data_IF_089897842145
#
_entry.id   IF_089897842145
#
_cell.length_a   1.000
_cell.length_b   1.000
_cell.length_c   1.000
_cell.angle_alpha   90.00
_cell.angle_beta   90.00
_cell.angle_gamma   90.00
#
_symmetry.space_group_name_H-M   'P 1'
#
loop_
_entity.id
_entity.type
_entity.pdbx_description
1 polymer ?
#
# COMPACT_ATOMS: atom_id res chain seq x y z
N UNK A 1 15.45 23.48 -6.35
CA UNK A 1 16.71 23.15 -6.44
C UNK A 1 17.45 21.80 -7.37
N UNK A 2 18.56 22.02 -7.63
CA UNK A 2 18.84 20.74 -8.84
C UNK A 2 19.13 19.66 -8.27
N UNK A 3 19.50 19.14 -6.97
CA UNK A 3 20.02 18.22 -6.67
C UNK A 3 18.79 17.81 -6.12
N UNK A 4 17.87 17.88 -5.84
CA UNK A 4 17.07 16.87 -5.22
C UNK A 4 16.34 16.00 -6.50
N UNK A 5 15.96 17.11 -7.43
CA UNK A 5 15.34 15.94 -8.29
C UNK A 5 16.19 14.72 -8.83
N UNK A 6 17.49 14.85 -8.25
CA UNK A 6 18.01 13.40 -9.14
C UNK A 6 17.65 12.72 -8.35
N UNK A 7 16.97 12.42 -7.27
CA UNK A 7 17.61 11.20 -6.28
C UNK A 7 16.04 10.36 -6.95
N UNK A 8 16.35 9.18 -7.04
CA UNK A 8 14.89 8.33 -7.58
C UNK A 8 14.38 7.63 -6.17
N UNK A 9 13.36 6.87 -6.99
CA UNK A 9 12.31 6.74 -5.93
C UNK A 9 13.15 5.34 -5.09
N UNK A 10 13.51 4.41 -5.21
CA UNK A 10 14.40 3.79 -4.83
C UNK A 10 15.04 4.31 -3.40
N UNK A 11 15.70 5.74 -3.50
CA UNK A 11 16.52 6.31 -2.70
C UNK A 11 16.02 6.72 -1.73
N UNK A 12 14.47 7.41 -2.17
CA UNK A 12 13.49 7.65 -1.14
C UNK A 12 12.28 6.80 -0.25
N UNK A 13 12.99 6.04 -0.36
CA UNK A 13 11.77 4.52 -0.15
C UNK A 13 12.74 4.04 1.14
N UNK A 14 12.43 3.96 1.89
CA UNK A 14 13.01 2.51 3.25
C UNK A 14 12.68 1.39 2.87
N UNK A 15 11.15 1.46 2.84
CA UNK A 15 10.55 -0.12 2.87
C UNK A 15 9.90 -0.31 1.61
N UNK A 16 10.04 -1.48 1.14
CA UNK A 16 9.05 -1.79 -0.18
C UNK A 16 8.90 -2.80 0.02
N UNK A 17 6.82 -3.92 -0.02
CA UNK A 17 6.71 -4.86 0.11
C UNK A 17 5.12 -5.26 -0.22
N UNK A 18 5.22 -6.40 -1.09
CA UNK A 18 3.51 -6.72 -0.95
C UNK A 18 3.45 -7.05 0.56
N UNK A 19 2.07 -7.30 0.83
CA UNK A 19 1.08 -7.42 1.61
C UNK A 19 1.17 -8.77 2.31
N UNK A 20 0.69 -9.51 3.31
CA UNK A 20 0.31 -10.61 3.89
C UNK A 20 -0.69 -11.88 2.95
N UNK A 21 -0.57 -12.72 2.89
CA UNK A 21 -1.40 -13.57 2.70
C UNK A 21 -2.17 -13.97 4.20
N UNK A 22 -3.81 -13.14 4.12
CA UNK A 22 -4.42 -13.17 5.27
C UNK A 22 -5.19 -14.84 5.48
N UNK A 23 -5.15 -14.86 6.81
CA UNK A 23 -6.47 -15.51 7.67
C UNK A 23 -7.61 -14.91 8.10
N UNK A 24 -8.90 -14.30 7.40
CA UNK A 24 -9.47 -13.81 7.53
C UNK A 24 -10.72 -14.69 8.67
N UNK A 25 -10.78 -13.82 9.26
CA UNK A 25 -12.39 -13.97 10.39
C UNK A 25 -13.36 -12.81 10.37
N UNK A 26 -14.44 -13.00 10.63
CA UNK A 26 -15.23 -12.52 10.40
C UNK A 26 -15.88 -11.35 11.42
N UNK A 27 -15.33 -11.91 12.96
CA UNK A 27 -14.99 -10.69 13.90
C UNK A 27 -14.00 -10.32 14.84
N UNK A 28 -14.05 -9.19 14.91
CA UNK A 28 -12.59 -8.22 15.86
C UNK A 28 -12.81 -8.63 16.96
N UNK A 29 -11.23 -9.11 17.45
CA UNK A 29 -11.01 -9.04 19.17
C UNK A 29 -9.61 -8.91 19.10
N UNK A 30 -9.15 -8.63 20.62
CA UNK A 30 -7.49 -8.35 20.47
C UNK A 30 -6.54 -8.95 19.69
N UNK A 31 -6.55 -10.13 19.11
CA UNK A 31 -6.01 -11.07 18.10
C UNK A 31 -6.05 -10.45 16.59
N UNK A 32 -7.04 -9.61 16.45
CA UNK A 32 -7.28 -9.37 14.77
C UNK A 32 -6.43 -8.00 14.48
N UNK A 33 -5.99 -8.05 13.01
CA UNK A 33 -5.83 -6.80 12.53
C UNK A 33 -6.82 -6.26 11.16
N UNK A 34 -6.56 -5.26 10.69
CA UNK A 34 -7.38 -4.71 9.92
C UNK A 34 -6.53 -4.75 8.56
N UNK A 35 -7.52 -5.45 7.57
CA UNK A 35 -6.56 -5.87 6.44
C UNK A 35 -7.03 -4.87 4.77
N UNK A 36 -6.32 -3.58 4.59
CA UNK A 36 -6.70 -3.49 3.32
C UNK A 36 -6.21 -3.89 2.32
N UNK A 37 -7.62 -3.78 0.83
CA UNK A 37 -7.37 -4.66 -0.14
C UNK A 37 -7.28 -3.74 -1.27
N UNK A 38 -7.08 -4.25 -2.41
CA UNK A 38 -7.33 -3.13 -3.87
C UNK A 38 -8.63 -2.43 -3.76
N UNK A 39 -9.83 -3.07 -3.26
CA UNK A 39 -10.77 -1.75 -2.77
C UNK A 39 -11.24 -0.75 -2.34
N UNK A 40 -10.03 -1.03 -1.53
CA UNK A 40 -9.86 0.38 -0.20
C UNK A 40 -9.44 1.32 -0.98
N UNK A 41 -8.08 1.36 -1.74
CA UNK A 41 -7.70 2.58 -2.87
C UNK A 41 -8.36 2.73 -3.66
N UNK A 42 -8.98 4.08 -3.51
CA UNK A 42 -10.08 4.39 -4.53
C UNK A 42 -9.81 6.04 -4.58
N UNK A 43 -9.80 6.52 -5.66
CA UNK A 43 -9.20 8.78 -6.23
C UNK A 43 -8.43 8.83 -5.11
N UNK A 44 -6.99 8.24 -5.03
CA UNK A 44 -5.97 8.30 -4.09
C UNK A 44 -6.10 8.33 -2.94
N UNK A 45 -7.24 7.86 -2.05
CA UNK A 45 -7.60 7.49 -0.68
C UNK A 45 -7.77 6.23 -0.02
N UNK A 46 -7.66 6.10 1.44
CA UNK A 46 -7.83 4.87 1.60
C UNK A 46 -9.49 4.49 2.53
N UNK A 47 -10.17 3.74 1.97
CA UNK A 47 -11.24 3.76 2.78
C UNK A 47 -11.11 2.35 3.67
N UNK A 48 -11.62 2.14 4.75
CA UNK A 48 -11.96 0.67 5.62
C UNK A 48 -13.03 -0.11 5.37
N UNK A 49 -14.31 0.75 4.72
CA UNK A 49 -15.33 0.25 4.06
C UNK A 49 -15.39 -0.97 3.34
N UNK A 50 -14.49 -1.49 2.72
CA UNK A 50 -14.18 -2.64 2.17
C UNK A 50 -13.20 -3.31 3.06
N UNK A 51 -12.85 -3.01 3.91
CA UNK A 51 -11.33 -3.78 4.29
C UNK A 51 -11.89 -5.18 5.57
N UNK A 52 -11.12 -6.15 5.27
CA UNK A 52 -11.10 -7.30 6.17
C UNK A 52 -10.72 -7.46 7.60
N UNK A 53 -10.69 -8.66 7.71
CA UNK A 53 -9.94 -8.57 9.22
C UNK A 53 -9.06 -10.06 9.12
N UNK A 54 -8.07 -10.04 9.88
CA UNK A 54 -6.93 -10.93 9.97
C UNK A 54 -6.93 -11.57 11.25
N UNK A 55 -6.64 -12.85 11.28
CA UNK A 55 -6.38 -13.58 12.97
C UNK A 55 -4.79 -13.56 12.64
N UNK A 56 -4.64 -12.81 13.75
CA UNK A 56 -3.07 -12.54 13.81
C UNK A 56 -2.36 -13.59 14.98
N UNK A 57 -3.46 -14.41 15.63
CA UNK A 57 -3.50 -15.47 16.47
C UNK A 57 -2.65 -16.82 15.50
N UNK A 58 -3.47 -16.92 14.28
CA UNK A 58 -3.28 -17.99 13.60
C UNK A 58 -1.93 -17.89 13.18
N UNK A 59 -1.20 -16.39 12.33
CA UNK A 59 -0.75 -16.11 12.04
C UNK A 59 0.13 -14.50 12.16
N UNK A 60 1.21 -14.25 12.75
CA UNK A 60 1.33 -13.08 13.16
C UNK A 60 2.00 -12.13 12.12
N UNK A 61 1.41 -11.43 12.14
CA UNK A 61 1.67 -9.75 10.88
C UNK A 61 3.39 -9.51 11.05
N UNK A 62 4.52 -9.83 10.12
CA UNK A 62 5.94 -8.89 10.68
C UNK A 62 5.20 -7.40 11.01
N UNK A 63 6.02 -6.90 12.28
CA UNK A 63 5.81 -5.43 12.00
C UNK A 63 6.25 -4.46 11.39
N UNK A 64 7.18 -5.06 10.41
CA UNK A 64 7.82 -3.71 9.34
C UNK A 64 6.20 -3.61 8.17
N UNK A 65 5.34 -4.99 8.70
CA UNK A 65 4.21 -4.79 8.06
C UNK A 65 2.96 -4.07 8.46
N UNK A 66 3.06 -3.34 9.00
CA UNK A 66 2.21 -2.80 10.37
C UNK A 66 2.40 -1.69 9.06
N UNK A 67 0.90 -0.90 8.80
CA UNK A 67 0.99 0.41 8.07
C UNK A 67 1.61 1.44 9.59
N UNK A 68 2.22 2.66 9.18
CA UNK A 68 2.81 3.89 9.26
C UNK A 68 2.25 4.74 8.48
N UNK A 69 1.61 5.71 9.59
CA UNK A 69 1.24 7.43 9.03
C UNK A 69 2.46 7.57 8.02
N UNK A 70 2.22 7.82 7.06
CA UNK A 70 2.78 8.41 5.64
C UNK A 70 3.19 7.32 4.22
N UNK A 71 2.93 6.08 5.05
CA UNK A 71 2.97 4.99 3.61
C UNK A 71 2.03 4.90 3.04
N UNK A 72 2.52 5.04 1.44
CA UNK A 72 2.02 4.94 0.44
C UNK A 72 1.58 3.26 0.11
N UNK A 73 0.73 2.93 -0.99
CA UNK A 73 -0.26 1.79 -1.28
C UNK A 73 -0.21 1.44 -2.58
N UNK A 74 0.28 0.39 -3.07
CA UNK A 74 0.08 0.58 -4.85
C UNK A 74 -0.35 -0.48 -4.81
N UNK A 75 -2.07 -0.30 -5.86
CA UNK A 75 -2.71 -1.92 -6.26
C UNK A 75 -1.64 -2.49 -7.10
N UNK A 76 -1.31 -3.61 -6.99
CA UNK A 76 -0.63 -4.91 -7.65
C UNK A 76 -1.11 -5.06 -8.19
N UNK A 77 -2.84 -5.55 -8.08
CA UNK A 77 -3.17 -6.37 -9.59
C UNK A 77 -4.59 -5.88 -9.68
N UNK A 78 -5.54 -6.53 -10.32
CA UNK A 78 -6.96 -6.14 -10.53
C UNK A 78 -6.89 -5.50 -11.44
N UNK A 79 -7.92 -5.94 -12.73
CA UNK A 79 -8.25 -4.96 -13.67
C UNK A 79 -9.40 -4.09 -13.51
N UNK A 80 -8.31 -3.29 -14.05
CA UNK A 80 -9.06 -1.57 -13.91
C UNK A 80 -8.47 -1.12 -12.85
N UNK A 81 -7.73 -1.80 -12.01
CA UNK A 81 -7.50 -1.47 -10.28
C UNK A 81 -5.85 -1.31 -10.37
N UNK A 82 -5.25 -2.27 -10.69
CA UNK A 82 -4.12 -2.38 -10.56
C UNK A 82 -3.19 -0.46 -11.40
N UNK A 83 -2.06 -0.51 -10.23
CA UNK A 83 -1.58 0.78 -10.30
C UNK A 83 -2.06 2.19 -9.42
N UNK A 84 -3.33 2.05 -8.75
CA UNK A 84 -4.27 2.90 -8.09
C UNK A 84 -2.96 3.12 -7.25
N UNK A 85 -3.02 4.54 -6.81
CA UNK A 85 -1.88 4.93 -5.65
C UNK A 85 -2.49 5.69 -4.49
N UNK A 86 -2.54 5.12 -3.31
CA UNK A 86 -3.06 6.02 -2.71
C UNK A 86 -1.73 6.24 -0.59
N UNK A 87 -2.30 7.15 0.11
CA UNK A 87 -1.22 7.17 1.16
C UNK A 87 -1.82 7.45 2.17
N UNK A 88 -1.87 6.92 3.36
CA UNK A 88 -2.82 6.99 4.40
C UNK A 88 -1.69 7.33 5.37
N UNK A 89 -2.80 8.33 6.24
CA UNK A 89 -1.93 9.21 7.70
C UNK A 89 -2.98 8.54 8.70
N UNK A 90 -4.05 8.35 8.33
CA UNK A 90 -5.17 7.81 9.55
C UNK A 90 -5.15 6.91 9.59
N UNK A 91 -4.65 5.82 10.53
CA UNK A 91 -4.47 4.52 11.18
C UNK A 91 -5.14 4.83 12.70
N UNK A 92 -6.38 4.44 12.55
CA UNK A 92 -6.73 4.29 13.96
C UNK A 92 -7.29 3.03 14.60
N UNK A 93 -6.61 1.92 13.93
CA UNK A 93 -6.25 0.03 14.68
C UNK A 93 -4.65 -0.11 13.97
N UNK A 94 -4.42 -1.13 14.13
CA UNK A 94 -3.55 -1.72 13.64
C UNK A 94 -4.03 -2.45 12.10
N UNK A 95 -3.20 -1.93 11.16
CA UNK A 95 -3.48 -2.31 9.96
C UNK A 95 -2.70 -2.62 8.72
N UNK A 96 -2.90 -3.48 8.27
CA UNK A 96 -1.72 -4.23 7.23
C UNK A 96 -2.46 -4.19 5.70
N UNK A 97 -1.93 -4.76 4.91
CA UNK A 97 -2.35 -4.55 3.30
C UNK A 97 -2.25 -6.15 3.18
N UNK A 98 -3.01 -6.98 1.78
CA UNK A 98 -2.63 -7.93 1.72
C UNK A 98 -1.74 -8.30 0.62
N UNK A 99 -1.67 -9.07 -0.60
CA UNK A 99 -0.45 -9.30 -0.99
C UNK A 99 -0.90 -8.93 -2.54
N UNK A 100 -2.22 -8.54 -2.65
CA UNK A 100 -2.41 -7.18 -3.86
C UNK A 100 -2.14 -6.19 -3.83
N UNK A 101 -1.39 -5.66 -2.98
CA UNK A 101 -0.96 -4.36 -2.43
C UNK A 101 0.47 -4.03 -2.49
N UNK A 102 1.36 -3.43 -2.77
CA UNK A 102 2.55 -2.80 -2.49
C UNK A 102 2.26 -2.07 -1.54
N UNK A 103 3.25 -2.12 -0.20
CA UNK A 103 3.64 -1.54 0.70
C UNK A 103 5.04 -0.10 0.75
N UNK A 104 4.73 0.72 0.66
CA UNK A 104 5.87 1.87 0.13
C UNK A 104 5.87 2.93 1.38
N UNK A 105 7.27 2.64 2.44
CA UNK A 105 7.70 3.74 3.31
C UNK A 105 8.87 4.66 2.75
N UNK A 106 8.20 5.75 3.08
CA UNK A 106 9.44 6.93 2.79
C UNK A 106 10.56 6.63 3.75
N UNK A 107 11.50 7.14 3.38
CA UNK A 107 12.83 7.62 3.90
C UNK A 107 12.71 8.71 5.03
N UNK A 108 13.58 8.83 6.55
CA UNK A 108 13.35 10.22 7.43
C UNK A 108 13.53 11.33 6.46
N UNK A 109 14.38 11.32 5.92
CA UNK A 109 15.33 12.79 4.73
C UNK A 109 13.83 13.42 3.91
N UNK A 110 13.17 12.39 4.04
CA UNK A 110 11.57 13.05 2.98
C UNK A 110 10.66 13.45 3.34
N UNK A 111 10.16 14.61 3.13
CA UNK A 111 8.36 15.06 3.62
C UNK A 111 7.46 13.97 2.96
N UNK A 112 6.96 13.30 4.09
CA UNK A 112 5.89 12.29 3.31
C UNK A 112 4.52 12.76 2.24
N UNK A 113 4.43 13.94 2.72
CA UNK A 113 3.45 14.33 1.79
C UNK A 113 4.04 14.57 0.21
N UNK A 114 5.37 15.13 0.15
CA UNK A 114 6.15 15.32 -0.95
C UNK A 114 6.18 13.83 -1.33
N UNK A 115 6.92 13.00 -0.66
CA UNK A 115 6.68 11.65 -1.26
C UNK A 115 5.27 10.81 -1.75
N UNK A 116 4.40 11.27 -1.21
CA UNK A 116 3.38 10.37 -1.95
C UNK A 116 2.71 10.96 -3.26
N UNK A 117 2.63 12.58 -3.12
CA UNK A 117 2.75 13.37 -3.91
C UNK A 117 3.61 12.92 -6.00
N UNK A 118 4.90 12.40 -5.70
CA UNK A 118 5.72 12.35 -6.33
C UNK A 118 5.12 10.99 -7.12
N UNK A 119 5.02 9.79 -5.68
CA UNK A 119 4.54 8.71 -6.09
C UNK A 119 2.96 8.53 -6.99
N UNK A 120 2.04 9.54 -6.20
CA UNK A 120 0.84 9.82 -7.45
C UNK A 120 1.02 10.33 -8.54
N UNK A 121 1.92 11.11 -9.03
CA UNK A 121 2.28 11.56 -10.09
C UNK A 121 2.62 10.61 -11.04
N UNK A 122 2.89 9.54 -10.94
CA UNK A 122 3.36 8.30 -11.73
C UNK A 122 2.41 7.98 -11.76
N UNK A 123 1.06 7.44 -11.06
CA UNK A 123 0.27 6.81 -11.36
C UNK A 123 0.01 6.44 -12.77
N UNK A 124 -0.11 6.93 -13.46
CA UNK A 124 -0.48 6.54 -15.07
C UNK A 124 0.66 5.66 -15.36
N UNK A 125 1.96 6.07 -15.41
CA UNK A 125 2.52 5.25 -15.60
C UNK A 125 2.98 3.71 -15.21
N UNK A 126 2.60 3.86 -13.60
CA UNK A 126 2.78 2.69 -12.95
C UNK A 126 1.15 1.74 -13.81
N UNK A 127 -0.08 2.29 -13.68
CA UNK A 127 -1.20 1.84 -14.73
C UNK A 127 -0.39 1.11 -15.90
N UNK A 128 0.28 1.53 -16.72
CA UNK A 128 0.57 1.32 -18.13
C UNK A 128 1.83 0.03 -17.99
N UNK A 129 2.11 -0.48 -16.98
CA UNK A 129 2.76 -1.55 -16.54
C UNK A 129 2.01 -2.51 -16.38
N UNK A 130 1.19 -2.74 -16.17
CA UNK A 130 0.00 -3.69 -15.81
C UNK A 130 -0.62 -4.01 -17.28
N UNK A 131 -0.67 -2.94 -17.62
CA UNK A 131 -1.44 -3.57 -19.60
C UNK A 131 -0.02 -3.98 -20.41
N UNK A 132 0.77 -4.24 -19.87
CA UNK A 132 1.73 -4.94 -20.59
C UNK A 132 1.86 -6.66 -20.43
N UNK A 133 0.76 -7.11 -19.45
CA UNK A 133 0.95 -8.54 -19.00
C UNK A 133 -0.24 -8.99 -19.67
N UNK A 134 0.25 -10.36 -20.36
CA UNK A 134 -0.17 -11.23 -20.72
C UNK A 134 -1.69 -11.77 -19.78
N UNK A 135 -2.81 -11.58 -20.05
CA UNK A 135 -3.97 -12.25 -19.33
C UNK A 135 -4.52 -12.10 -18.07
N UNK A 136 -3.15 -10.87 -17.71
CA UNK A 136 -3.70 -10.82 -15.84
C UNK A 136 -3.07 -9.84 -16.00
N UNK A 137 -3.50 -9.05 -14.87
CA UNK A 137 -3.40 -7.05 -14.57
C UNK A 137 -2.31 -7.25 -13.66
N UNK A 138 -1.19 -7.17 -13.30
CA UNK A 138 -0.45 -6.86 -12.80
C UNK A 138 0.84 -6.42 -12.55
N UNK A 139 1.41 -5.54 -11.58
CA UNK A 139 2.45 -4.81 -11.55
C UNK A 139 3.69 -5.64 -10.69
#
# INVERSE_FOLDING_TARGET
>A
MAEWISKTLGELTSFISKGIPPKYVDEENENTIRVLNQKCNRNFEISYNESRIHNAAVKKVPENKLLHSGDVLINSTGTGTAGRVAQIFNIPMPTTVDGHMILLRPTKEIEPLYYGYVIKSYQKKIESLAEGSTGQTEI
#
